data_IF_217726560648
#
_entry.id   IF_217726560648
#
_cell.length_a   1.000
_cell.length_b   1.000
_cell.length_c   1.000
_cell.angle_alpha   90.00
_cell.angle_beta   90.00
_cell.angle_gamma   90.00
#
_symmetry.space_group_name_H-M   'P 1'
#
loop_
_entity.id
_entity.type
_entity.pdbx_description
1 polymer ?
#
# COMPACT_ATOMS: atom_id res chain seq x y z
N UNK A 1 -8.61 32.97 1.99
CA UNK A 1 -9.19 31.77 2.54
C UNK A 1 -8.44 31.32 3.73
N UNK A 2 -9.14 30.98 4.69
CA UNK A 2 -8.80 30.65 6.04
C UNK A 2 -8.39 29.17 5.48
N UNK A 3 -7.30 28.45 5.62
CA UNK A 3 -7.41 27.00 5.52
C UNK A 3 -8.07 26.14 6.50
N UNK A 4 -8.53 25.29 6.01
CA UNK A 4 -9.61 24.37 7.11
C UNK A 4 -8.31 23.62 7.54
N UNK A 5 -8.69 23.21 8.59
CA UNK A 5 -7.79 23.13 9.38
C UNK A 5 -7.10 21.10 8.40
N UNK A 6 -5.70 20.84 7.92
CA UNK A 6 -6.10 19.82 7.18
C UNK A 6 -6.67 18.49 7.93
N UNK A 7 -7.05 17.56 8.43
CA UNK A 7 -7.11 16.20 9.22
C UNK A 7 -6.10 15.80 8.77
N UNK A 8 -5.52 15.40 10.03
CA UNK A 8 -4.71 14.17 9.91
C UNK A 8 -5.70 12.48 9.85
N UNK A 9 -5.42 11.69 8.53
CA UNK A 9 -5.89 10.65 8.30
C UNK A 9 -5.40 9.65 9.61
N UNK A 10 -4.35 9.52 9.75
CA UNK A 10 -3.68 8.96 10.74
C UNK A 10 -4.65 8.88 12.02
N UNK A 11 -4.89 9.94 12.80
CA UNK A 11 -5.35 10.06 13.52
C UNK A 11 -7.05 9.77 13.53
N UNK A 12 -7.34 10.16 12.30
CA UNK A 12 -9.18 9.39 11.83
C UNK A 12 -8.86 7.82 12.24
N UNK A 13 -8.09 7.20 11.52
CA UNK A 13 -7.86 6.00 11.61
C UNK A 13 -7.77 5.50 13.15
N UNK A 14 -7.22 6.08 14.30
CA UNK A 14 -7.13 5.95 15.71
C UNK A 14 -8.22 6.16 15.95
N UNK A 15 -9.57 7.49 15.68
CA UNK A 15 -10.68 7.50 16.05
C UNK A 15 -11.50 6.21 16.12
N UNK A 16 -10.98 5.75 14.89
CA UNK A 16 -12.04 4.61 14.42
C UNK A 16 -11.73 3.92 15.35
N UNK A 17 -10.57 2.97 15.69
CA UNK A 17 -10.03 2.09 16.21
C UNK A 17 -11.23 2.25 17.63
N UNK A 18 -11.26 3.37 18.37
CA UNK A 18 -11.24 4.62 19.65
C UNK A 18 -12.73 4.15 19.60
N UNK A 19 -13.44 4.03 18.58
CA UNK A 19 -15.50 4.17 18.63
C UNK A 19 -15.78 2.50 18.60
N UNK A 20 -15.06 1.60 18.12
CA UNK A 20 -15.09 0.31 18.04
C UNK A 20 -14.79 -0.66 19.13
N UNK A 21 -13.58 0.06 19.94
CA UNK A 21 -13.03 -0.63 20.77
C UNK A 21 -14.57 -0.22 22.23
N UNK A 22 -14.87 0.96 22.11
CA UNK A 22 -15.92 1.22 22.99
C UNK A 22 -17.00 0.44 22.83
N UNK A 23 -17.67 -0.01 21.59
CA UNK A 23 -18.77 -0.82 21.35
C UNK A 23 -18.39 -2.00 21.66
N UNK A 24 -17.30 -2.79 21.71
CA UNK A 24 -16.83 -4.12 22.22
C UNK A 24 -15.84 -4.47 23.80
N UNK A 25 -15.90 -3.34 23.87
CA UNK A 25 -15.43 -3.51 25.16
C UNK A 25 -13.92 -3.68 25.34
N UNK A 26 -13.62 -2.92 24.88
CA UNK A 26 -11.98 -3.55 24.47
C UNK A 26 -11.26 -3.30 25.64
N UNK A 27 -10.33 -3.72 26.34
CA UNK A 27 -9.52 -3.64 27.31
C UNK A 27 -8.54 -1.83 26.69
N UNK A 28 -7.75 -1.46 27.47
CA UNK A 28 -6.32 -0.55 26.79
C UNK A 28 -5.64 -0.99 26.33
N UNK A 29 -5.06 -2.48 26.93
CA UNK A 29 -3.81 -2.80 26.27
C UNK A 29 -4.45 -3.43 24.77
N UNK A 30 -5.37 -3.99 24.46
CA UNK A 30 -5.98 -4.17 22.98
C UNK A 30 -6.22 -2.87 22.13
N UNK A 31 -6.30 -1.88 22.72
CA UNK A 31 -7.06 -0.62 22.18
C UNK A 31 -5.65 -0.35 21.68
N UNK A 32 -4.65 -0.11 22.74
CA UNK A 32 -3.10 0.35 22.12
C UNK A 32 -2.81 -0.47 21.15
N UNK A 33 -2.53 -1.87 21.36
CA UNK A 33 -2.02 -2.65 19.93
C UNK A 33 -2.50 -2.06 18.56
N UNK A 34 -3.61 -2.16 19.15
CA UNK A 34 -4.80 -2.03 17.25
C UNK A 34 -4.12 -0.21 16.85
N UNK A 35 -3.92 -0.02 17.60
CA UNK A 35 -3.79 1.87 16.85
C UNK A 35 -1.81 1.78 16.92
N UNK A 36 -1.20 1.53 16.70
CA UNK A 36 0.28 1.06 16.67
C UNK A 36 0.47 0.45 15.06
N UNK A 37 1.40 0.62 14.37
CA UNK A 37 2.07 -0.21 13.57
C UNK A 37 3.09 -0.64 13.86
N UNK A 38 3.26 -2.57 13.35
CA UNK A 38 3.87 -2.94 13.89
C UNK A 38 5.53 -2.27 13.45
N UNK A 39 5.81 -2.01 12.16
CA UNK A 39 6.76 -1.84 11.37
C UNK A 39 6.51 -0.96 10.72
N UNK A 40 7.83 0.12 10.42
CA UNK A 40 7.80 1.05 9.51
C UNK A 40 9.15 1.36 9.22
N UNK A 41 9.48 1.91 8.10
CA UNK A 41 10.21 1.55 6.83
C UNK A 41 9.80 3.11 6.63
N UNK A 42 11.40 3.70 6.98
CA UNK A 42 11.29 5.16 5.90
C UNK A 42 12.59 5.12 4.98
N UNK A 43 12.71 5.19 4.03
CA UNK A 43 14.11 5.30 3.15
C UNK A 43 13.96 6.71 2.01
N UNK A 44 15.74 6.95 1.99
CA UNK A 44 15.98 8.31 1.13
C UNK A 44 16.82 7.83 0.22
N UNK A 45 16.72 7.83 -0.99
CA UNK A 45 17.50 7.14 -2.00
C UNK A 45 17.85 7.78 -3.05
N UNK A 46 18.89 7.88 -3.86
CA UNK A 46 19.15 8.71 -4.60
C UNK A 46 18.97 8.16 -5.84
N UNK A 47 18.14 8.76 -7.51
CA UNK A 47 18.19 8.50 -8.24
C UNK A 47 18.67 9.10 -9.60
N UNK A 48 19.25 8.99 -10.64
CA UNK A 48 19.66 9.62 -11.93
C UNK A 48 18.56 9.74 -12.72
N UNK A 49 18.06 11.19 -12.82
CA UNK A 49 17.33 11.65 -13.68
C UNK A 49 17.97 11.63 -15.18
N UNK A 50 16.91 11.74 -16.14
CA UNK A 50 17.17 12.43 -17.56
C UNK A 50 18.11 12.98 -17.88
N UNK A 51 18.38 13.87 -17.20
CA UNK A 51 19.23 15.36 -17.14
C UNK A 51 20.57 15.21 -16.83
N UNK A 52 21.18 14.10 -16.47
CA UNK A 52 22.11 13.62 -15.83
C UNK A 52 22.48 14.22 -14.11
N UNK A 53 20.76 14.80 -13.78
CA UNK A 53 21.11 15.07 -12.27
C UNK A 53 20.62 13.79 -11.39
N UNK A 54 21.07 14.18 -10.11
CA UNK A 54 20.55 12.86 -9.05
C UNK A 54 19.99 13.83 -8.20
N UNK A 55 18.45 12.99 -7.75
CA UNK A 55 17.07 13.30 -7.06
C UNK A 55 17.35 12.17 -6.24
N UNK A 56 16.99 13.17 -4.97
CA UNK A 56 16.73 12.28 -3.51
C UNK A 56 15.55 12.00 -2.94
N UNK A 57 15.06 10.98 -3.68
CA UNK A 57 13.11 10.44 -3.38
C UNK A 57 12.99 9.60 -1.60
N UNK A 58 11.94 10.44 -1.32
CA UNK A 58 11.41 9.20 0.02
C UNK A 58 10.68 8.76 -0.44
N UNK A 59 10.59 7.54 0.14
CA UNK A 59 9.49 6.61 0.41
C UNK A 59 9.69 5.64 1.69
N UNK A 60 8.84 5.60 1.97
CA UNK A 60 8.23 4.66 3.31
C UNK A 60 7.37 3.14 2.52
N UNK A 61 7.42 2.63 4.07
CA UNK A 61 6.34 0.99 4.15
C UNK A 61 6.34 0.88 4.97
N UNK A 62 5.12 0.45 5.64
CA UNK A 62 4.50 0.51 6.97
C UNK A 62 3.81 -0.80 6.70
N UNK A 63 4.17 -1.87 7.52
CA UNK A 63 3.35 -2.81 8.34
C UNK A 63 2.54 -3.28 9.32
N UNK A 64 1.18 -2.47 9.35
CA UNK A 64 0.76 -2.31 10.31
C UNK A 64 0.59 -3.43 11.61
N UNK A 65 -0.41 -4.29 10.67
CA UNK A 65 -0.18 -5.67 11.38
C UNK A 65 -0.24 -6.70 10.87
N UNK A 66 -0.01 -7.67 11.29
CA UNK A 66 0.78 -9.21 11.03
C UNK A 66 -0.17 -10.39 11.57
N UNK A 67 -0.99 -9.77 12.59
CA UNK A 67 -1.73 -11.32 13.26
C UNK A 67 -2.60 -12.22 12.76
N UNK A 68 -2.92 -11.97 11.30
CA UNK A 68 -3.59 -12.83 10.34
C UNK A 68 -3.18 -13.68 9.13
N UNK A 69 -1.53 -13.10 9.28
CA UNK A 69 -0.63 -13.40 8.11
C UNK A 69 0.26 -12.29 7.53
N UNK A 70 0.88 -12.60 6.26
CA UNK A 70 1.84 -11.62 5.74
C UNK A 70 0.98 -10.36 5.20
N UNK A 71 1.76 -8.97 5.54
CA UNK A 71 0.69 -7.98 5.51
C UNK A 71 0.98 -7.69 3.80
N UNK A 72 -0.17 -6.94 3.62
CA UNK A 72 -1.02 -6.72 1.95
C UNK A 72 -1.35 -5.36 1.82
N UNK A 73 -0.31 -4.23 1.05
CA UNK A 73 -0.95 -3.54 0.62
C UNK A 73 0.07 -2.58 -0.92
N UNK A 74 -0.64 -1.50 -1.48
CA UNK A 74 -0.51 -0.85 -2.47
C UNK A 74 0.59 0.15 -2.10
N UNK A 75 1.47 0.38 -3.11
CA UNK A 75 2.39 1.33 -3.33
C UNK A 75 1.89 2.14 -3.88
N UNK A 76 1.38 3.88 -3.52
CA UNK A 76 1.53 5.16 -3.55
C UNK A 76 2.80 5.88 -4.21
N UNK A 77 2.29 6.67 -5.47
CA UNK A 77 3.18 7.49 -6.09
C UNK A 77 2.45 9.08 -6.09
N UNK A 78 3.03 9.93 -5.28
CA UNK A 78 2.39 10.78 -5.23
C UNK A 78 2.85 11.98 -4.27
N UNK A 79 2.84 13.06 -5.07
CA UNK A 79 3.82 14.68 -3.88
C UNK A 79 3.39 14.80 -2.91
N UNK A 80 1.78 14.28 -2.58
CA UNK A 80 1.42 14.48 -1.44
C UNK A 80 1.63 13.32 -0.58
N UNK A 81 2.24 12.43 -0.84
CA UNK A 81 2.31 11.22 0.49
C UNK A 81 2.96 11.78 1.42
N UNK A 82 2.56 11.27 2.31
CA UNK A 82 3.13 11.53 3.80
C UNK A 82 2.92 10.31 4.32
N UNK A 83 3.69 10.71 5.81
CA UNK A 83 4.10 9.03 6.36
C UNK A 83 2.51 8.40 7.09
N UNK A 84 1.78 9.82 7.71
CA UNK A 84 0.59 9.56 8.38
C UNK A 84 -0.24 9.16 7.44
N UNK A 85 -0.68 9.07 6.26
CA UNK A 85 -1.24 8.80 5.31
C UNK A 85 -0.86 7.50 5.09
N UNK A 86 0.09 7.16 5.27
CA UNK A 86 0.59 5.60 4.45
C UNK A 86 0.53 4.75 5.79
N UNK A 87 0.39 5.08 6.93
CA UNK A 87 -0.21 4.68 8.29
C UNK A 87 -1.67 4.36 8.18
N UNK A 88 -2.31 5.64 8.10
CA UNK A 88 -3.54 5.72 7.80
C UNK A 88 -3.82 4.36 6.93
N UNK A 89 -3.70 4.48 5.80
CA UNK A 89 -3.89 3.28 4.38
C UNK A 89 -3.75 2.02 4.98
N UNK A 90 -2.55 1.61 5.80
CA UNK A 90 -2.05 0.30 6.45
C UNK A 90 -3.00 0.04 7.36
N UNK A 91 -3.57 0.79 8.05
CA UNK A 91 -4.33 0.28 9.54
C UNK A 91 -5.69 -0.04 8.20
N UNK A 92 -6.20 0.70 7.35
CA UNK A 92 -7.22 0.46 6.69
C UNK A 92 -7.15 -0.99 5.79
N UNK A 93 -5.83 -1.20 5.45
CA UNK A 93 -5.81 -2.37 4.58
C UNK A 93 -5.91 -3.54 5.71
N UNK A 94 -5.40 -3.60 6.76
CA UNK A 94 -6.00 -4.24 8.26
C UNK A 94 -6.98 -4.72 8.06
N UNK A 95 -8.23 -3.76 8.36
CA UNK A 95 -9.62 -4.19 8.16
C UNK A 95 -10.33 -4.98 7.18
N UNK A 96 -9.46 -4.15 6.03
CA UNK A 96 -10.29 -4.14 4.57
C UNK A 96 -9.77 -5.95 4.64
N UNK A 97 -8.89 -6.40 4.98
CA UNK A 97 -8.09 -8.01 4.72
C UNK A 97 -9.56 -8.91 5.48
N UNK A 98 -9.48 -8.24 6.67
CA UNK A 98 -10.34 -8.74 8.37
C UNK A 98 -11.45 -8.98 7.77
N UNK A 99 -12.44 -8.41 7.08
CA UNK A 99 -13.65 -8.19 7.06
C UNK A 99 -14.58 -8.95 5.65
N UNK A 100 -13.33 -9.41 5.12
CA UNK A 100 -13.40 -10.12 3.88
C UNK A 100 -12.88 -11.61 4.02
N UNK A 101 -12.46 -12.13 5.48
CA UNK A 101 -11.68 -12.99 5.84
C UNK A 101 -10.64 -13.44 5.36
N UNK A 102 -9.82 -12.50 4.39
CA UNK A 102 -8.61 -13.04 3.95
C UNK A 102 -7.79 -13.08 5.01
N UNK A 103 -6.62 -14.34 4.63
CA UNK A 103 -5.60 -14.73 5.56
C UNK A 103 -4.20 -13.72 5.62
N UNK A 104 -4.73 -12.40 5.56
CA UNK A 104 -3.48 -11.29 5.42
C UNK A 104 -3.55 -10.03 6.64
N UNK A 105 -2.62 -9.62 7.26
CA UNK A 105 -2.25 -8.41 7.57
C UNK A 105 -2.30 -6.80 6.79
N UNK A 106 -2.35 -5.86 7.12
CA UNK A 106 -2.22 -4.78 6.22
C UNK A 106 -0.98 -4.23 6.49
N UNK A 107 -0.88 -3.55 5.16
CA UNK A 107 0.51 -3.05 4.64
C UNK A 107 0.15 -1.61 3.71
N UNK A 108 0.89 -0.50 3.71
CA UNK A 108 0.64 0.33 2.79
C UNK A 108 2.56 1.17 2.81
N UNK A 109 2.54 1.19 1.33
CA UNK A 109 4.26 1.88 0.60
C UNK A 109 3.40 3.25 0.24
N UNK A 110 4.84 4.13 0.14
CA UNK A 110 4.27 5.55 -1.15
C UNK A 110 5.77 6.00 -0.93
N UNK A 111 5.83 6.59 -2.48
CA UNK A 111 7.13 7.52 -2.65
C UNK A 111 6.58 8.58 -2.87
N UNK A 112 7.46 9.86 -1.86
CA UNK A 112 7.06 11.30 -2.72
C UNK A 112 7.55 11.65 -3.55
N UNK A 113 6.76 11.85 -5.02
CA UNK A 113 7.44 12.30 -6.51
C UNK A 113 6.05 12.38 -7.06
N UNK A 114 6.72 13.19 -8.00
CA UNK A 114 4.95 13.56 -9.23
C UNK A 114 5.32 12.84 -10.67
N UNK A 115 4.57 11.81 -10.68
CA UNK A 115 4.70 10.50 -11.44
C UNK A 115 4.54 11.61 -12.71
N UNK A 116 3.62 12.27 -13.17
CA UNK A 116 3.24 13.20 -14.44
C UNK A 116 4.28 13.96 -14.66
N UNK A 117 5.05 14.34 -13.96
CA UNK A 117 6.38 14.97 -14.59
C UNK A 117 7.87 14.24 -15.03
N UNK A 118 7.74 12.87 -14.83
CA UNK A 118 8.70 11.79 -14.68
C UNK A 118 8.35 10.68 -16.06
N UNK A 119 9.93 10.37 -17.03
CA UNK A 119 9.73 9.43 -18.00
C UNK A 119 9.72 8.39 -17.14
N UNK A 120 9.38 7.70 -18.10
CA UNK A 120 9.13 5.79 -17.88
C UNK A 120 10.30 5.79 -17.11
N UNK A 121 11.65 5.88 -17.75
CA UNK A 121 12.59 5.53 -17.19
C UNK A 121 12.98 6.04 -15.76
N UNK A 122 12.74 6.95 -15.36
CA UNK A 122 13.08 7.55 -14.49
C UNK A 122 12.05 7.22 -13.62
N UNK A 123 11.01 6.32 -13.76
CA UNK A 123 10.00 5.79 -12.78
C UNK A 123 10.54 4.44 -12.85
N UNK A 124 11.18 3.61 -13.62
CA UNK A 124 11.83 2.87 -13.44
C UNK A 124 12.88 2.56 -12.64
N UNK A 125 13.65 3.47 -12.83
CA UNK A 125 15.08 3.66 -11.81
C UNK A 125 14.57 4.14 -10.34
N UNK A 126 13.22 4.86 -10.37
CA UNK A 126 13.27 5.19 -9.16
C UNK A 126 12.30 3.87 -8.33
N UNK A 127 11.83 2.85 -9.03
CA UNK A 127 11.10 2.19 -8.43
C UNK A 127 12.26 0.87 -8.54
N UNK A 128 12.63 0.68 -9.06
CA UNK A 128 14.12 -0.81 -9.07
C UNK A 128 14.89 -0.25 -7.32
N UNK A 129 14.98 1.38 -7.34
CA UNK A 129 16.06 1.58 -6.35
C UNK A 129 14.92 1.08 -4.83
N UNK A 130 13.47 1.70 -5.13
CA UNK A 130 12.80 2.13 -3.99
C UNK A 130 12.31 0.22 -3.59
N UNK A 131 12.50 -0.86 -4.63
CA UNK A 131 12.30 -1.98 -4.45
C UNK A 131 13.70 -2.65 -3.54
N UNK A 132 15.17 -2.06 -4.40
CA UNK A 132 16.08 -2.42 -3.78
C UNK A 132 15.85 -2.06 -2.02
N UNK A 133 15.78 -1.02 -1.39
CA UNK A 133 15.96 -0.32 -0.24
C UNK A 133 14.92 -1.05 0.76
N UNK A 134 13.58 -1.42 0.33
CA UNK A 134 12.30 -1.85 0.93
C UNK A 134 12.67 -3.76 0.82
N UNK A 135 13.68 -4.65 0.03
CA UNK A 135 13.43 -5.42 0.10
C UNK A 135 13.78 -6.41 1.13
N UNK A 136 14.35 -5.97 2.08
CA UNK A 136 14.58 -6.30 3.62
C UNK A 136 13.53 -6.90 4.63
N UNK A 137 12.51 -6.27 4.09
CA UNK A 137 11.20 -6.43 4.55
C UNK A 137 9.93 -6.63 4.33
N UNK A 138 9.86 -6.91 2.51
CA UNK A 138 9.13 -7.68 1.52
C UNK A 138 9.34 -8.99 1.48
N UNK A 139 8.26 -9.73 0.91
CA UNK A 139 8.45 -11.18 0.13
C UNK A 139 6.98 -11.59 1.19
N UNK A 140 6.73 -13.11 -0.09
CA UNK A 140 5.56 -13.74 -0.50
C UNK A 140 5.16 -14.25 1.39
N UNK A 141 6.32 -14.56 2.12
CA UNK A 141 5.72 -14.80 3.14
C UNK A 141 5.66 -13.68 4.55
N UNK A 142 6.25 -12.54 4.22
CA UNK A 142 6.53 -11.61 5.45
C UNK A 142 4.90 -10.07 4.68
N UNK A 143 5.47 -9.56 3.59
CA UNK A 143 4.67 -8.13 3.16
C UNK A 143 4.50 -8.39 1.37
N UNK A 144 3.36 -8.30 1.27
CA UNK A 144 3.17 -8.10 -0.56
C UNK A 144 2.74 -6.75 -1.23
N UNK A 145 3.77 -6.13 -1.94
CA UNK A 145 3.34 -5.04 -2.65
C UNK A 145 2.31 -5.60 -3.57
N UNK A 146 1.57 -4.45 -3.75
CA UNK A 146 0.00 -3.82 -5.03
C UNK A 146 0.49 -2.94 -5.67
N UNK A 147 -0.55 -2.68 -7.06
CA UNK A 147 -0.46 -1.49 -7.31
C UNK A 147 -1.58 -0.57 -6.54
N UNK A 148 -1.53 0.79 -6.49
CA UNK A 148 -2.30 1.77 -5.74
C UNK A 148 -2.05 2.76 -7.15
N UNK A 149 -2.35 4.43 -6.08
CA UNK A 149 -2.19 5.42 -7.27
C UNK A 149 -1.23 5.52 -7.89
N UNK A 150 -1.15 5.88 -9.12
CA UNK A 150 0.14 6.05 -10.24
C UNK A 150 1.28 4.93 -9.95
N UNK A 151 0.16 3.96 -9.65
CA UNK A 151 1.54 2.37 -10.08
C UNK A 151 0.26 1.73 -10.51
N UNK A 152 0.99 0.87 -11.49
CA UNK A 152 0.49 0.10 -12.20
C UNK A 152 1.50 -1.39 -12.59
N UNK A 153 0.56 -2.37 -13.16
CA UNK A 153 1.47 -3.61 -13.63
C UNK A 153 2.68 -3.65 -14.10
N UNK A 154 3.27 -2.48 -14.34
CA UNK A 154 4.34 -2.01 -15.17
C UNK A 154 5.42 -1.90 -13.85
N UNK A 155 4.68 -1.03 -12.70
CA UNK A 155 5.73 -0.99 -11.83
C UNK A 155 5.62 -2.35 -10.72
N UNK A 156 4.64 -2.90 -10.96
CA UNK A 156 4.99 -4.57 -10.25
C UNK A 156 5.94 -5.29 -10.20
N UNK A 157 5.84 -5.38 -12.18
CA UNK A 157 6.78 -6.06 -12.72
C UNK A 157 8.77 -5.90 -12.29
N UNK A 158 8.50 -4.61 -12.23
CA UNK A 158 9.70 -4.11 -11.86
C UNK A 158 9.95 -4.49 -10.58
N UNK A 159 9.28 -4.04 -9.71
CA UNK A 159 9.63 -4.65 -8.26
C UNK A 159 9.97 -6.47 -8.31
N UNK A 160 9.18 -7.00 -8.67
CA UNK A 160 8.88 -8.21 -8.80
C UNK A 160 10.60 -8.89 -9.53
N UNK A 161 10.86 -7.93 -10.66
CA UNK A 161 12.27 -8.51 -11.43
C UNK A 161 13.56 -7.87 -10.32
N UNK A 162 13.56 -7.21 -9.23
CA UNK A 162 14.57 -6.69 -9.11
C UNK A 162 14.59 -7.40 -7.53
N UNK A 163 13.54 -7.53 -7.02
CA UNK A 163 13.60 -8.43 -5.87
C UNK A 163 13.80 -10.17 -5.97
N UNK A 164 13.29 -10.32 -7.37
CA UNK A 164 14.15 -11.65 -7.73
C UNK A 164 15.53 -11.96 -8.19
N UNK A 165 16.25 -10.59 -8.98
CA UNK A 165 17.66 -10.65 -9.17
C UNK A 165 18.27 -10.73 -7.79
N UNK A 166 18.18 -10.16 -6.89
CA UNK A 166 18.68 -9.97 -5.16
C UNK A 166 18.57 -11.03 -5.02
N UNK A 167 17.57 -12.03 -5.08
CA UNK A 167 17.46 -13.58 -4.27
C UNK A 167 17.89 -14.70 -5.22
N UNK A 168 18.80 -14.15 -6.34
CA UNK A 168 18.75 -15.25 -7.34
C UNK A 168 17.75 -16.54 -7.78
N UNK A 169 17.01 -16.16 -7.97
CA UNK A 169 16.03 -16.98 -8.17
C UNK A 169 13.99 -15.96 -8.69
N UNK A 170 13.64 -16.58 -9.93
CA UNK A 170 12.55 -16.07 -9.93
C UNK A 170 11.56 -15.55 -8.93
N UNK A 171 10.58 -14.80 -7.92
CA UNK A 171 10.09 -14.97 -7.18
C UNK A 171 8.80 -14.36 -7.29
N UNK A 172 7.58 -14.74 -7.88
CA UNK A 172 6.76 -14.24 -8.57
C UNK A 172 5.68 -13.21 -7.48
N UNK A 173 5.44 -14.13 -6.52
CA UNK A 173 4.48 -14.39 -5.19
C UNK A 173 4.96 -12.92 -4.40
N UNK A 174 6.08 -12.50 -4.43
CA UNK A 174 6.79 -11.05 -3.91
C UNK A 174 5.74 -10.13 -4.03
N UNK A 175 4.85 -9.79 -4.96
CA UNK A 175 3.63 -8.80 -5.88
C UNK A 175 2.95 -9.40 -6.32
N UNK A 176 1.18 -8.36 -5.91
CA UNK A 176 0.16 -9.11 -6.99
C UNK A 176 -0.04 -7.70 -7.92
N UNK A 177 -1.06 -7.85 -8.90
CA UNK A 177 -1.00 -6.83 -9.60
C UNK A 177 -0.17 -6.38 -11.22
N UNK A 178 0.67 -7.98 -10.87
CA UNK A 178 1.61 -7.96 -12.25
C UNK A 178 1.12 -8.07 -13.51
N UNK A 179 1.64 -8.37 -14.49
CA UNK A 179 1.42 -8.27 -15.46
C UNK A 179 1.08 -9.94 -15.68
N UNK A 180 0.01 -10.72 -17.05
CA UNK A 180 -0.74 -12.27 -16.99
C UNK A 180 0.76 -13.13 -17.50
N UNK A 181 1.03 -12.33 -18.27
CA UNK A 181 2.54 -13.32 -18.76
C UNK A 181 3.79 -13.01 -17.84
N UNK A 182 3.32 -12.43 -16.45
CA UNK A 182 4.67 -12.93 -15.40
C UNK A 182 3.78 -13.42 -14.30
N UNK A 183 2.88 -14.28 -14.25
CA UNK A 183 2.06 -14.95 -13.63
C UNK A 183 0.72 -13.93 -12.96
N UNK A 184 0.65 -12.74 -13.40
CA UNK A 184 -0.72 -11.86 -13.10
C UNK A 184 -1.63 -13.13 -13.32
N UNK A 185 -3.03 -12.62 -12.21
CA UNK A 185 -4.38 -12.87 -12.04
C UNK A 185 -4.99 -12.83 -12.69
N UNK A 186 -5.65 -13.24 -13.64
CA UNK A 186 -6.58 -12.26 -14.55
C UNK A 186 -7.51 -11.82 -13.57
N UNK A 187 -8.57 -11.26 -14.62
CA UNK A 187 -9.88 -10.49 -13.86
C UNK A 187 -9.47 -9.27 -12.87
N UNK A 188 -7.79 -8.97 -12.73
CA UNK A 188 -7.55 -7.91 -11.36
C UNK A 188 -7.84 -6.33 -11.74
N UNK A 189 -7.66 -6.26 -13.43
CA UNK A 189 -7.50 -4.86 -14.42
C UNK A 189 -9.04 -4.20 -13.51
N UNK A 190 -10.31 -5.62 -13.85
CA UNK A 190 -11.48 -4.78 -13.51
C UNK A 190 -11.97 -4.97 -11.61
N UNK A 191 -11.21 -5.86 -11.13
CA UNK A 191 -11.67 -6.02 -10.06
C UNK A 191 -12.04 -5.23 -9.07
N UNK A 192 -11.74 -4.25 -8.69
CA UNK A 192 -11.97 -3.25 -7.81
C UNK A 192 -13.43 -2.48 -8.40
N UNK A 193 -13.33 -1.92 -9.88
CA UNK A 193 -14.42 -1.70 -10.18
C UNK A 193 -15.64 -2.14 -10.28
N UNK A 194 -15.62 -3.74 -10.77
CA UNK A 194 -16.62 -4.75 -10.44
C UNK A 194 -17.10 -5.16 -9.06
N UNK A 195 -16.23 -4.73 -7.92
CA UNK A 195 -16.77 -5.15 -6.28
C UNK A 195 -17.45 -4.30 -5.99
N UNK A 196 -16.44 -2.77 -6.35
CA UNK A 196 -17.82 -1.56 -6.02
C UNK A 196 -19.01 -1.95 -6.54
N UNK A 197 -19.35 -2.04 -8.01
CA UNK A 197 -20.56 -2.61 -8.68
C UNK A 197 -21.57 -3.44 -7.38
N UNK A 198 -20.73 -4.36 -7.43
CA UNK A 198 -21.45 -5.48 -6.52
C UNK A 198 -21.94 -4.84 -5.43
N UNK A 199 -21.10 -4.10 -4.47
CA UNK A 199 -21.39 -3.53 -3.24
C UNK A 199 -22.50 -2.57 -3.48
N UNK A 200 -22.35 -1.77 -4.35
CA UNK A 200 -23.84 -0.50 -4.86
C UNK A 200 -25.51 -1.29 -5.03
N UNK A 201 -24.84 -2.41 -6.07
CA UNK A 201 -26.09 -3.16 -6.43
C UNK A 201 -26.89 -4.12 -5.00
N UNK A 202 -25.78 -4.61 -3.78
CA UNK A 202 -26.29 -5.11 -2.73
C UNK A 202 -27.23 -4.08 -1.31
N UNK A 203 -26.73 -2.86 -2.07
CA UNK A 203 -27.00 -1.91 -0.66
C UNK A 203 -28.22 -1.05 -1.15
N UNK A 204 -28.17 -0.55 -2.70
CA UNK A 204 -29.02 -0.28 -3.49
C UNK A 204 -30.54 0.00 -3.03
N UNK A 205 -31.15 -1.60 -2.22
CA UNK A 205 -32.38 -1.72 -2.27
C UNK A 205 -32.17 -1.23 -0.30
N UNK A 206 -31.66 -1.01 -0.10
CA UNK A 206 -31.58 -0.44 1.51
C UNK A 206 -31.52 0.88 1.69
N UNK A 207 -30.70 1.56 0.84
CA UNK A 207 -30.93 2.97 0.75
C UNK A 207 -32.55 3.82 -0.38
N UNK A 208 -33.32 2.74 -0.89
CA UNK A 208 -34.31 3.09 -1.29
C UNK A 208 -34.50 3.30 -2.57
N UNK A 209 -33.21 3.32 -3.26
CA UNK A 209 -32.89 3.46 -4.72
C UNK A 209 -32.56 1.97 -5.35
N UNK A 210 -33.80 1.81 -6.55
CA UNK A 210 -34.15 0.82 -7.73
C UNK A 210 -33.57 1.07 -8.63
#
# INVERSE_FOLDING_TARGET
>A
MANEPQVNPFETAKRQVDIVADLLKLDDGHREILKHAKRELTVNFPVRLDDDTYHVFTGYRVQYNMARGPTKGGIRYHPQVTLDEVRALAAWMTWKCAVVNLPYGGAKGGVICDPKHMSQHELERMTRRFASEIAPIIGPEMDIPAPDVYTDSQTMAWIMDTYSMQKGYSVPGVVTGKPITLGGSQGRGEATGRGCAYAIREAAPNAGVR
#
